data_IF_052830982184
#
_entry.id   IF_052830982184
#
_cell.length_a   1.000
_cell.length_b   1.000
_cell.length_c   1.000
_cell.angle_alpha   90.00
_cell.angle_beta   90.00
_cell.angle_gamma   90.00
#
_symmetry.space_group_name_H-M   'P 1'
#
loop_
_entity.id
_entity.type
_entity.pdbx_description
1 polymer ?
#
# COMPACT_ATOMS: atom_id res chain seq x y z
N UNK A 1 5.35 -32.33 -12.50
CA UNK A 1 4.64 -31.29 -11.26
C UNK A 1 3.62 -30.43 -12.63
N UNK A 2 2.84 -30.63 -13.22
CA UNK A 2 2.32 -29.72 -14.05
C UNK A 2 1.91 -28.41 -13.75
N UNK A 3 2.21 -27.64 -14.63
CA UNK A 3 1.09 -26.08 -14.51
C UNK A 3 0.11 -26.20 -15.00
N UNK A 4 -0.52 -25.65 -13.90
CA UNK A 4 -2.38 -25.46 -14.44
C UNK A 4 -2.07 -23.67 -14.35
N UNK A 5 -1.50 -23.56 -15.61
CA UNK A 5 -1.42 -22.15 -16.40
C UNK A 5 -3.12 -22.52 -16.87
N UNK A 6 -3.89 -21.75 -16.31
CA UNK A 6 -5.50 -21.53 -16.95
C UNK A 6 -5.25 -20.71 -18.48
N UNK A 7 -5.59 -21.48 -19.19
CA UNK A 7 -5.86 -21.13 -20.86
C UNK A 7 -6.79 -19.78 -21.15
N UNK A 8 -6.23 -18.87 -21.66
CA UNK A 8 -7.00 -17.80 -21.56
C UNK A 8 -8.61 -18.12 -22.04
N UNK A 9 -9.42 -17.83 -21.32
CA UNK A 9 -10.84 -18.50 -22.07
C UNK A 9 -10.74 -19.93 -22.04
N UNK A 10 -10.51 -20.14 -20.83
CA UNK A 10 -10.92 -21.77 -21.26
C UNK A 10 -10.93 -21.95 -19.25
N UNK A 11 -11.10 -20.87 -18.54
CA UNK A 11 -10.92 -20.80 -17.38
C UNK A 11 -12.53 -21.32 -17.28
N UNK A 12 -13.18 -21.59 -15.78
CA UNK A 12 -14.43 -22.04 -15.31
C UNK A 12 -15.50 -20.95 -15.84
N UNK A 13 -14.91 -19.63 -15.47
CA UNK A 13 -15.25 -18.23 -16.34
C UNK A 13 -14.28 -17.68 -17.71
N UNK A 14 -15.40 -18.34 -18.83
CA UNK A 14 -14.76 -18.20 -20.28
C UNK A 14 -15.05 -16.46 -20.58
N UNK A 15 -16.07 -15.88 -20.20
CA UNK A 15 -16.46 -14.45 -20.15
C UNK A 15 -15.56 -13.37 -19.20
N UNK A 16 -14.98 -14.11 -18.52
CA UNK A 16 -14.40 -13.14 -17.10
C UNK A 16 -15.51 -12.77 -16.85
N UNK A 17 -15.07 -11.94 -15.64
CA UNK A 17 -15.82 -10.57 -14.65
C UNK A 17 -16.68 -10.06 -16.09
N UNK A 18 -18.02 -9.88 -15.07
CA UNK A 18 -18.77 -8.85 -16.45
C UNK A 18 -18.29 -7.72 -16.22
N UNK A 19 -18.17 -6.65 -17.28
CA UNK A 19 -17.65 -5.56 -17.65
C UNK A 19 -18.80 -4.68 -16.71
N UNK A 20 -18.57 -3.95 -16.06
CA UNK A 20 -19.31 -3.06 -14.54
C UNK A 20 -19.51 -3.93 -13.89
N UNK A 21 -18.97 -4.76 -13.32
CA UNK A 21 -19.63 -5.63 -12.33
C UNK A 21 -19.14 -4.86 -10.98
N UNK A 22 -19.93 -4.46 -10.28
CA UNK A 22 -19.95 -4.13 -9.10
C UNK A 22 -19.34 -4.36 -8.17
N UNK A 23 -18.40 -3.27 -7.35
CA UNK A 23 -17.62 -4.51 -6.41
C UNK A 23 -18.50 -4.88 -5.33
N UNK A 24 -18.07 -6.18 -4.63
CA UNK A 24 -18.68 -6.52 -3.52
C UNK A 24 -18.87 -5.50 -2.49
N UNK A 25 -18.64 -4.36 -2.31
CA UNK A 25 -19.02 -3.46 -1.58
C UNK A 25 -19.26 -2.37 -2.54
N UNK A 26 -20.26 -1.59 -1.92
CA UNK A 26 -20.88 -0.53 -2.84
C UNK A 26 -20.21 0.62 -3.04
N UNK A 27 -20.21 1.64 -3.68
CA UNK A 27 -19.53 3.21 -3.09
C UNK A 27 -20.30 3.65 -2.34
N UNK A 28 -21.90 3.55 -2.20
CA UNK A 28 -22.25 4.21 -1.01
C UNK A 28 -22.01 4.05 0.43
N UNK A 29 -21.67 2.88 0.33
CA UNK A 29 -21.45 1.61 1.58
C UNK A 29 -20.09 2.29 2.26
N UNK A 30 -19.51 2.37 1.03
CA UNK A 30 -17.21 3.34 1.79
C UNK A 30 -17.86 4.67 2.15
N UNK A 31 -18.49 5.05 1.68
CA UNK A 31 -19.20 6.77 1.91
C UNK A 31 -19.74 6.55 3.24
N UNK A 32 -20.52 5.84 3.47
CA UNK A 32 -21.10 5.66 4.95
C UNK A 32 -20.14 5.14 6.02
N UNK A 33 -19.26 4.17 6.15
CA UNK A 33 -18.59 3.92 6.70
C UNK A 33 -17.22 4.72 7.08
N UNK A 34 -17.09 5.72 6.73
CA UNK A 34 -15.92 6.80 6.31
C UNK A 34 -16.74 7.83 7.22
N UNK A 35 -17.84 7.97 6.67
CA UNK A 35 -18.27 9.55 7.37
C UNK A 35 -18.91 8.66 8.99
N UNK A 36 -19.17 7.61 9.57
CA UNK A 36 -19.44 6.61 10.47
C UNK A 36 -17.84 6.81 11.56
N UNK A 37 -17.22 6.52 10.58
CA UNK A 37 -15.42 6.46 11.93
C UNK A 37 -15.08 7.90 12.03
N UNK A 38 -15.32 9.46 10.79
CA UNK A 38 -15.23 10.23 11.28
C UNK A 38 -15.87 10.84 12.52
N UNK A 39 -17.12 10.81 12.32
CA UNK A 39 -17.96 10.86 14.02
C UNK A 39 -17.47 10.69 14.74
N UNK A 40 -17.29 8.90 14.92
CA UNK A 40 -16.81 8.42 16.60
C UNK A 40 -15.33 9.01 16.45
N UNK A 41 -14.52 9.40 15.53
CA UNK A 41 -13.29 9.76 15.87
C UNK A 41 -13.32 11.06 16.66
N UNK A 42 -13.92 11.72 17.43
CA UNK A 42 -14.68 12.97 18.15
C UNK A 42 -14.88 12.32 19.28
N UNK A 43 -15.31 11.42 19.34
CA UNK A 43 -15.35 10.42 20.74
C UNK A 43 -14.67 10.10 21.11
N UNK A 44 -12.87 9.99 20.75
CA UNK A 44 -11.95 9.19 20.80
C UNK A 44 -11.19 9.93 21.81
N UNK A 45 -10.96 10.77 22.38
CA UNK A 45 -10.68 11.11 23.81
C UNK A 45 -11.54 11.07 25.61
N UNK A 46 -12.40 11.02 24.85
CA UNK A 46 -13.72 10.15 25.79
C UNK A 46 -13.70 8.93 25.57
N UNK A 47 -13.57 8.02 24.74
CA UNK A 47 -12.50 6.34 24.93
C UNK A 47 -11.48 6.35 25.42
N UNK A 48 -10.27 7.22 25.38
CA UNK A 48 -9.08 7.02 26.22
C UNK A 48 -8.86 7.04 27.32
N UNK A 49 -9.93 7.80 27.92
CA UNK A 49 -10.21 7.97 29.55
C UNK A 49 -10.40 6.32 30.34
N UNK A 50 -11.46 5.88 29.38
CA UNK A 50 -11.94 4.45 29.50
C UNK A 50 -10.90 3.01 29.22
N UNK A 51 -10.29 3.43 28.82
CA UNK A 51 -9.14 2.32 28.40
C UNK A 51 -8.42 1.42 29.50
N UNK A 52 -8.20 0.54 29.03
CA UNK A 52 -7.11 0.10 29.28
C UNK A 52 -5.56 0.52 29.83
N UNK A 53 -4.45 0.33 29.98
CA UNK A 53 -3.52 0.92 29.59
C UNK A 53 -2.81 -0.46 28.78
N UNK A 54 -3.26 -1.20 28.85
CA UNK A 54 -2.44 -2.19 27.32
C UNK A 54 -3.26 -1.69 26.16
N UNK A 55 -4.93 -1.37 26.19
CA UNK A 55 -5.51 -1.18 25.11
C UNK A 55 -5.24 0.46 24.88
N UNK A 56 -4.83 0.94 25.60
CA UNK A 56 -4.19 2.65 25.54
C UNK A 56 -2.81 2.35 24.74
N UNK A 57 -1.81 1.53 24.92
CA UNK A 57 -1.24 1.44 23.98
C UNK A 57 -0.96 0.57 22.66
N UNK A 58 -2.38 -0.47 22.83
CA UNK A 58 -2.18 -0.52 21.37
C UNK A 58 -2.89 0.06 20.18
N UNK A 59 -3.82 0.79 21.02
CA UNK A 59 -4.42 2.11 20.40
C UNK A 59 -3.44 3.10 19.91
N UNK A 60 -2.34 3.77 20.35
CA UNK A 60 -0.99 4.40 20.33
C UNK A 60 -0.18 3.59 18.70
N UNK A 61 -0.17 2.07 18.74
CA UNK A 61 0.94 1.42 17.82
C UNK A 61 -0.01 1.03 16.57
N UNK A 62 -1.70 1.51 16.64
CA UNK A 62 -2.57 0.69 15.47
C UNK A 62 -2.70 2.86 14.65
N UNK A 63 -2.29 3.54 15.85
CA UNK A 63 -2.26 5.08 14.80
C UNK A 63 -0.81 5.22 14.78
N UNK A 64 0.04 4.84 14.94
CA UNK A 64 1.34 5.05 14.40
C UNK A 64 2.05 5.50 13.43
N UNK A 65 1.60 4.10 12.43
CA UNK A 65 1.47 4.05 10.88
C UNK A 65 0.91 5.28 10.08
N UNK A 66 -0.18 6.03 10.51
CA UNK A 66 -0.36 7.55 10.01
C UNK A 66 0.01 8.61 10.29
N UNK A 67 0.71 8.90 11.10
CA UNK A 67 1.54 9.96 11.53
C UNK A 67 3.41 9.64 11.81
N UNK A 68 3.26 8.40 11.75
CA UNK A 68 5.23 8.24 11.08
C UNK A 68 4.60 7.67 10.11
N UNK A 69 6.14 8.43 9.10
CA UNK A 69 6.18 7.72 7.54
C UNK A 69 6.69 6.64 7.94
N UNK A 70 5.77 5.91 7.71
CA UNK A 70 6.01 4.17 6.98
C UNK A 70 7.07 4.28 6.50
N UNK A 71 8.47 4.21 6.86
CA UNK A 71 9.42 3.49 5.85
C UNK A 71 8.70 2.67 5.16
N UNK A 72 8.54 3.13 3.61
CA UNK A 72 8.17 2.21 2.42
C UNK A 72 8.92 0.89 2.45
N UNK A 73 8.79 -0.07 2.54
CA UNK A 73 10.01 -1.18 2.33
C UNK A 73 10.36 -1.11 0.73
N UNK A 74 11.67 -0.21 0.16
CA UNK A 74 11.30 0.19 -1.15
C UNK A 74 12.07 -1.12 -1.91
N UNK A 75 10.71 -1.72 -1.87
CA UNK A 75 10.76 -2.91 -2.97
C UNK A 75 11.85 -2.00 -3.75
N UNK A 76 13.05 -2.36 -4.39
CA UNK A 76 13.69 -1.27 -5.07
C UNK A 76 13.40 -2.05 -7.09
N UNK A 77 11.81 -2.16 -7.07
CA UNK A 77 11.75 -2.80 -8.44
C UNK A 77 11.95 -0.95 -9.02
N UNK A 78 13.15 -0.92 -9.54
CA UNK A 78 13.73 -0.22 -10.05
C UNK A 78 13.15 -0.77 -11.83
N UNK A 79 12.44 -0.28 -11.69
CA UNK A 79 11.92 -0.02 -13.22
C UNK A 79 12.74 1.24 -14.10
N UNK A 80 13.83 1.24 -13.77
CA UNK A 80 15.13 1.97 -14.27
C UNK A 80 14.76 2.29 -15.88
N UNK A 81 14.03 3.14 -16.32
CA UNK A 81 14.50 2.63 -17.95
C UNK A 81 15.91 3.56 -18.08
N UNK A 82 16.69 2.80 -18.18
CA UNK A 82 18.74 2.97 -18.12
C UNK A 82 18.11 3.75 -20.09
N UNK A 83 17.81 3.34 -20.81
CA UNK A 83 17.79 4.19 -22.10
C UNK A 83 16.93 5.14 -22.47
N UNK A 84 16.31 5.70 -21.05
CA UNK A 84 15.85 7.14 -21.10
C UNK A 84 17.24 8.48 -20.58
N UNK A 85 18.60 7.68 -20.65
CA UNK A 85 19.28 8.41 -19.34
C UNK A 85 19.90 9.16 -20.19
N UNK A 86 20.68 10.06 -20.08
CA UNK A 86 21.85 10.43 -21.39
C UNK A 86 23.96 9.53 -20.62
N UNK A 87 24.16 9.64 -21.42
CA UNK A 87 25.94 9.19 -21.16
C UNK A 87 25.87 10.26 -19.95
N UNK A 88 26.51 11.32 -19.41
CA UNK A 88 27.09 12.06 -18.70
C UNK A 88 26.08 11.71 -17.27
N UNK A 89 24.57 11.54 -17.60
CA UNK A 89 23.87 10.90 -16.44
C UNK A 89 23.99 9.71 -15.42
N UNK A 90 24.60 9.18 -16.85
CA UNK A 90 24.82 7.25 -16.33
C UNK A 90 26.52 7.66 -15.13
N UNK A 91 27.13 8.03 -16.16
CA UNK A 91 28.55 8.85 -15.26
C UNK A 91 28.49 9.13 -13.95
N UNK A 92 27.76 9.93 -13.96
CA UNK A 92 27.10 10.78 -12.25
C UNK A 92 26.47 9.49 -11.60
N UNK A 93 25.98 8.97 -11.79
CA UNK A 93 25.48 7.69 -10.82
C UNK A 93 26.59 6.40 -10.68
N UNK A 94 27.37 5.80 -11.66
CA UNK A 94 28.68 5.40 -11.60
C UNK A 94 29.38 6.19 -10.62
N UNK A 95 29.53 7.26 -10.61
CA UNK A 95 30.75 7.70 -9.33
C UNK A 95 30.10 7.79 -8.36
N UNK A 96 28.93 7.95 -7.89
CA UNK A 96 28.49 8.31 -6.64
C UNK A 96 28.18 6.94 -6.37
N UNK A 97 28.01 5.80 -6.69
CA UNK A 97 28.12 5.08 -6.32
C UNK A 97 29.46 4.19 -5.77
N UNK A 98 30.39 4.27 -6.73
CA UNK A 98 31.87 4.02 -6.22
C UNK A 98 32.11 4.91 -5.23
N UNK A 99 31.81 6.09 -4.68
CA UNK A 99 32.40 7.06 -3.88
C UNK A 99 31.42 6.21 -2.33
N UNK A 100 30.36 5.89 -2.68
CA UNK A 100 29.24 4.97 -1.27
C UNK A 100 30.17 3.83 -0.74
N UNK A 101 30.58 3.07 -1.86
CA UNK A 101 31.55 2.08 -1.62
C UNK A 101 32.67 2.08 -0.87
N UNK A 102 33.32 3.27 -1.19
CA UNK A 102 34.74 3.55 -0.66
C UNK A 102 34.49 3.87 1.13
N UNK A 103 33.52 4.36 1.77
CA UNK A 103 32.72 4.66 3.02
C UNK A 103 32.60 3.56 3.83
#
# INVERSE_FOLDING_TARGET
MKKTQFKKGQSGNPAGRPPKALNKISRPVKESIADFLTEKFEELPGIWLKLKPREQARLIIDLLPYVASKMQAVALDANINFGALSESELDLIINKIFDNEKK
#
